data_IF_498055764958
#
_entry.id   IF_498055764958
#
_cell.length_a   1.000
_cell.length_b   1.000
_cell.length_c   1.000
_cell.angle_alpha   90.00
_cell.angle_beta   90.00
_cell.angle_gamma   90.00
#
_symmetry.space_group_name_H-M   'P 1'
#
loop_
_entity.id
_entity.type
_entity.pdbx_description
1 polymer ?
#
# COMPACT_ATOMS: atom_id res chain seq x y z
N UNK A 1 46.27 32.43 -26.93
CA UNK A 1 45.30 31.58 -26.85
C UNK A 1 44.04 32.61 -25.73
N UNK A 2 43.12 32.57 -26.46
CA UNK A 2 41.62 33.13 -26.26
C UNK A 2 41.43 34.48 -25.39
N UNK A 3 41.06 35.51 -26.58
CA UNK A 3 40.21 36.09 -27.53
C UNK A 3 38.64 35.80 -26.81
N UNK A 4 38.03 36.83 -27.05
CA UNK A 4 36.77 37.81 -26.95
C UNK A 4 35.87 37.28 -25.92
N UNK A 5 35.81 38.48 -25.16
CA UNK A 5 34.10 39.18 -24.69
C UNK A 5 33.74 39.93 -25.53
N UNK A 6 32.12 39.05 -25.54
CA UNK A 6 31.22 40.09 -26.27
C UNK A 6 30.13 39.21 -26.40
N UNK A 7 29.07 38.41 -25.98
CA UNK A 7 27.97 38.30 -26.74
C UNK A 7 26.82 39.16 -25.95
N UNK A 8 26.30 40.00 -26.75
CA UNK A 8 25.24 41.05 -26.87
C UNK A 8 23.79 40.46 -26.35
N UNK A 9 22.89 40.93 -25.36
CA UNK A 9 21.55 40.65 -25.31
C UNK A 9 20.97 40.27 -26.64
N UNK A 10 20.24 39.56 -27.20
CA UNK A 10 19.02 39.86 -28.23
C UNK A 10 17.96 38.80 -27.36
N UNK A 11 16.50 40.37 -27.08
CA UNK A 11 15.32 39.62 -26.29
C UNK A 11 14.87 39.34 -27.67
N UNK A 12 14.20 38.00 -27.84
CA UNK A 12 13.10 38.27 -28.89
C UNK A 12 11.76 36.87 -27.94
N UNK A 13 11.03 38.05 -27.61
CA UNK A 13 9.70 38.00 -27.05
C UNK A 13 8.45 37.36 -28.39
N UNK A 14 8.18 36.16 -29.08
CA UNK A 14 7.17 36.04 -30.09
C UNK A 14 6.18 34.37 -28.88
N UNK A 15 4.79 35.12 -28.34
CA UNK A 15 4.45 34.34 -28.05
C UNK A 15 3.11 34.19 -29.16
N UNK A 16 2.29 32.59 -29.22
CA UNK A 16 1.38 32.63 -29.64
C UNK A 16 1.38 32.41 -31.17
N UNK A 17 1.31 31.07 -31.84
CA UNK A 17 0.17 30.49 -32.55
C UNK A 17 -0.12 28.73 -31.96
N UNK A 18 -1.22 28.14 -31.16
CA UNK A 18 -1.64 27.17 -31.66
C UNK A 18 -1.70 25.91 -32.49
N UNK A 19 -1.01 24.58 -32.02
CA UNK A 19 -1.48 23.32 -32.54
C UNK A 19 -1.86 22.76 -31.19
N UNK A 20 -3.12 21.87 -31.95
CA UNK A 20 -3.95 21.12 -30.99
C UNK A 20 -3.59 19.32 -31.11
N UNK A 21 -3.71 18.96 -30.16
CA UNK A 21 -3.43 17.55 -30.21
C UNK A 21 -2.28 17.01 -29.47
N UNK A 22 -1.60 15.85 -28.49
CA UNK A 22 -2.86 15.51 -27.74
C UNK A 22 -2.60 15.23 -26.20
N UNK A 23 -3.30 15.95 -25.60
CA UNK A 23 -3.71 15.20 -24.10
C UNK A 23 -4.21 13.60 -23.92
N UNK A 24 -3.34 12.85 -24.13
CA UNK A 24 -3.39 11.82 -23.07
C UNK A 24 -2.92 12.38 -21.62
N UNK A 25 -4.01 13.04 -21.02
CA UNK A 25 -4.36 12.83 -19.57
C UNK A 25 -4.83 11.55 -19.46
N UNK A 26 -4.11 10.40 -19.27
CA UNK A 26 -4.62 9.12 -18.81
C UNK A 26 -4.62 9.65 -17.42
N UNK A 27 -5.65 9.91 -16.94
CA UNK A 27 -6.34 9.97 -15.48
C UNK A 27 -6.66 8.69 -14.80
N UNK A 28 -5.28 8.36 -15.07
CA UNK A 28 -5.18 6.47 -13.84
C UNK A 28 -6.78 6.88 -13.08
N UNK A 29 -7.53 6.17 -12.67
CA UNK A 29 -8.76 6.44 -11.89
C UNK A 29 -7.82 5.66 -10.62
N UNK A 30 -7.23 6.51 -9.89
CA UNK A 30 -6.81 6.22 -8.58
C UNK A 30 -7.69 5.71 -8.01
N UNK A 31 -8.06 4.57 -7.49
CA UNK A 31 -9.23 3.79 -7.01
C UNK A 31 -9.46 4.60 -6.18
N UNK A 32 -11.32 4.76 -6.18
CA UNK A 32 -11.60 5.88 -5.05
C UNK A 32 -11.79 5.24 -3.81
N UNK A 33 -10.87 4.39 -3.58
CA UNK A 33 -10.70 3.57 -2.21
C UNK A 33 -9.57 4.15 -1.35
N UNK A 34 -9.33 5.06 -1.48
CA UNK A 34 -7.83 5.35 -0.11
C UNK A 34 -8.82 6.21 0.95
N UNK A 35 -9.95 6.59 1.37
CA UNK A 35 -11.26 6.61 1.86
C UNK A 35 -11.49 5.55 2.85
N UNK A 36 -11.57 4.44 2.63
CA UNK A 36 -12.28 3.30 2.84
C UNK A 36 -11.14 2.26 3.93
N UNK A 37 -10.05 2.02 2.82
CA UNK A 37 -8.52 1.59 3.55
C UNK A 37 -8.49 2.04 4.67
N UNK A 38 -8.27 3.93 5.09
CA UNK A 38 -7.72 4.05 6.12
C UNK A 38 -8.76 3.59 7.56
N UNK A 39 -10.52 4.00 6.70
CA UNK A 39 -11.36 3.65 7.97
C UNK A 39 -11.09 2.09 8.32
N UNK A 40 -11.05 1.14 7.28
CA UNK A 40 -10.95 -0.08 7.51
C UNK A 40 -9.81 -0.40 8.53
N UNK A 41 -8.36 0.46 8.42
CA UNK A 41 -7.28 0.33 9.24
C UNK A 41 -7.27 0.43 10.67
N UNK A 42 -8.26 1.67 10.66
CA UNK A 42 -8.18 2.20 12.35
C UNK A 42 -9.32 1.56 12.91
N UNK A 43 -10.61 0.54 12.40
CA UNK A 43 -11.58 -0.42 13.10
C UNK A 43 -10.33 -1.62 13.10
N UNK A 44 -9.66 -1.92 12.08
CA UNK A 44 -8.83 -3.04 12.86
C UNK A 44 -7.57 -2.71 13.94
N UNK A 45 -7.07 -1.64 14.16
CA UNK A 45 -6.21 -1.70 14.82
C UNK A 45 -6.98 -1.06 16.66
N UNK A 46 -7.94 -1.28 16.64
CA UNK A 46 -8.98 -0.71 17.31
C UNK A 46 -9.31 -1.90 18.07
N UNK A 47 -9.75 -3.16 16.86
CA UNK A 47 -9.85 -4.42 17.40
C UNK A 47 -8.85 -5.41 17.95
N UNK A 48 -7.35 -4.96 17.00
CA UNK A 48 -6.28 -5.48 17.94
C UNK A 48 -5.82 -5.46 19.37
N UNK A 49 -6.24 -3.98 19.72
CA UNK A 49 -5.87 -3.72 21.20
C UNK A 49 -7.15 -3.84 22.00
N UNK A 50 -8.39 -4.00 21.50
CA UNK A 50 -9.22 -4.55 22.51
C UNK A 50 -8.93 -5.86 23.00
N UNK A 51 -8.41 -6.83 21.38
CA UNK A 51 -7.92 -8.48 21.99
C UNK A 51 -7.21 -8.37 22.68
N UNK A 52 -5.81 -7.40 22.61
CA UNK A 52 -4.98 -7.12 23.33
C UNK A 52 -5.27 -6.99 24.87
N UNK A 53 -6.09 -5.80 24.68
CA UNK A 53 -6.37 -5.86 26.71
C UNK A 53 -7.06 -6.93 27.26
N UNK A 54 -8.02 -7.81 26.18
CA UNK A 54 -8.82 -9.24 26.68
C UNK A 54 -7.86 -10.10 27.56
N UNK A 55 -6.65 -10.25 26.55
CA UNK A 55 -5.60 -11.19 27.37
C UNK A 55 -4.90 -11.08 28.36
N UNK A 56 -4.52 -9.39 28.29
CA UNK A 56 -3.81 -8.95 29.30
C UNK A 56 -4.47 -8.76 30.40
N UNK A 57 -6.20 -8.78 30.86
CA UNK A 57 -6.93 -9.02 32.00
C UNK A 57 -7.00 -10.57 32.11
N UNK A 58 -6.67 -11.38 30.94
CA UNK A 58 -7.22 -12.36 31.52
C UNK A 58 -6.16 -13.49 32.39
N UNK A 59 -4.52 -12.97 31.44
CA UNK A 59 -3.50 -13.30 32.25
C UNK A 59 -3.49 -12.53 34.02
N UNK A 60 -3.65 -11.44 34.13
CA UNK A 60 -3.78 -10.56 35.35
C UNK A 60 -4.76 -11.34 36.24
N UNK A 61 -5.99 -12.03 36.00
CA UNK A 61 -6.85 -12.50 36.88
C UNK A 61 -6.12 -14.09 37.23
N UNK A 62 -5.74 -14.68 35.93
CA UNK A 62 -5.53 -16.34 35.73
C UNK A 62 -4.08 -16.61 37.03
N UNK A 63 -3.22 -15.24 36.86
CA UNK A 63 -2.02 -15.39 37.38
C UNK A 63 -1.28 -14.91 38.63
N UNK A 64 -2.68 -14.20 39.18
CA UNK A 64 -2.31 -12.93 40.20
C UNK A 64 -1.66 -12.55 39.86
N UNK A 65 -1.34 -11.69 38.73
CA UNK A 65 -0.33 -10.59 38.90
C UNK A 65 -0.39 -9.23 39.44
N UNK A 66 0.48 -8.55 40.30
CA UNK A 66 0.86 -7.31 40.96
C UNK A 66 0.60 -6.06 39.53
N UNK A 67 0.34 -4.75 40.23
CA UNK A 67 0.11 -3.94 39.10
C UNK A 67 1.22 -3.71 38.22
N UNK A 68 2.58 -3.40 38.94
CA UNK A 68 3.67 -3.49 38.22
C UNK A 68 3.73 -4.46 37.19
N UNK A 69 3.99 -6.16 36.80
CA UNK A 69 3.69 -6.93 36.26
C UNK A 69 2.53 -6.58 35.02
N UNK A 70 1.55 -6.44 35.47
CA UNK A 70 0.27 -5.95 34.56
C UNK A 70 0.84 -4.62 33.35
N UNK A 71 1.80 -3.50 33.91
CA UNK A 71 2.13 -2.69 33.33
C UNK A 71 3.01 -3.11 32.43
N UNK A 72 4.07 -4.44 33.05
CA UNK A 72 5.08 -4.63 31.73
C UNK A 72 4.30 -5.51 30.78
N UNK A 73 3.61 -6.37 31.56
CA UNK A 73 2.56 -6.87 29.99
C UNK A 73 1.59 -6.37 28.80
N UNK A 74 1.69 -5.03 29.26
CA UNK A 74 0.67 -4.19 28.39
C UNK A 74 2.22 -3.76 27.26
N UNK A 75 2.85 -3.58 28.29
CA UNK A 75 4.13 -2.77 27.15
C UNK A 75 4.70 -3.88 26.43
N UNK A 76 5.00 -5.04 26.28
CA UNK A 76 5.22 -6.38 25.83
C UNK A 76 4.19 -6.57 24.90
N UNK A 77 3.14 -6.38 25.29
CA UNK A 77 1.58 -6.88 23.72
C UNK A 77 1.63 -5.34 23.06
N UNK A 78 1.78 -4.26 23.62
CA UNK A 78 2.16 -3.06 22.59
C UNK A 78 3.42 -3.20 21.58
N UNK A 79 4.46 -3.33 22.18
CA UNK A 79 5.97 -3.29 21.71
C UNK A 79 5.75 -4.72 20.35
N UNK A 80 5.16 -5.92 20.43
CA UNK A 80 5.00 -6.90 19.69
C UNK A 80 3.71 -6.58 18.59
N UNK A 81 2.58 -5.90 19.03
CA UNK A 81 1.80 -5.10 18.19
C UNK A 81 2.69 -4.20 17.04
N UNK A 82 3.39 -3.80 16.92
CA UNK A 82 4.37 -2.35 16.42
C UNK A 82 5.40 -3.53 15.69
N UNK A 83 6.11 -4.69 15.91
CA UNK A 83 6.84 -5.55 15.38
C UNK A 83 5.76 -6.02 14.24
N UNK A 84 4.52 -6.64 14.63
CA UNK A 84 4.02 -7.83 13.89
C UNK A 84 3.42 -6.91 12.63
N UNK A 85 3.06 -5.06 12.91
CA UNK A 85 2.95 -4.40 11.79
C UNK A 85 3.42 -4.40 10.87
N UNK A 86 4.96 -4.03 11.06
CA UNK A 86 6.14 -3.53 10.44
C UNK A 86 6.66 -4.74 9.67
N UNK A 87 6.79 -5.63 10.24
CA UNK A 87 6.49 -7.16 9.52
C UNK A 87 5.22 -7.85 8.23
N UNK A 88 4.40 -7.16 8.83
CA UNK A 88 3.01 -7.40 7.75
C UNK A 88 3.40 -6.58 7.03
N UNK A 89 3.66 -5.41 6.86
CA UNK A 89 3.89 -4.11 5.45
C UNK A 89 5.02 -4.81 4.82
N UNK A 90 6.44 -5.46 5.38
CA UNK A 90 7.24 -6.21 4.42
C UNK A 90 7.02 -7.31 3.92
N UNK A 91 5.95 -8.34 4.74
CA UNK A 91 5.20 -9.71 3.98
C UNK A 91 4.61 -9.05 2.70
N UNK A 92 3.93 -8.24 2.88
CA UNK A 92 2.55 -7.81 2.28
C UNK A 92 3.54 -7.19 0.79
N UNK A 93 4.57 -6.70 0.60
CA UNK A 93 5.36 -6.05 -0.45
C UNK A 93 6.09 -7.72 -1.30
N UNK A 94 6.76 -8.25 -0.28
CA UNK A 94 7.62 -9.65 -0.53
C UNK A 94 6.46 -10.70 -1.67
N UNK A 95 5.06 -10.89 -0.83
CA UNK A 95 3.54 -11.13 -0.95
C UNK A 95 3.28 -11.12 -2.37
N UNK A 96 3.09 -9.78 -2.50
CA UNK A 96 2.58 -9.12 -3.80
C UNK A 96 3.55 -9.36 -4.96
N UNK A 97 4.84 -9.05 -5.06
CA UNK A 97 5.71 -9.54 -5.45
C UNK A 97 5.91 -10.72 -6.32
N UNK A 98 5.52 -12.56 -5.40
CA UNK A 98 5.61 -13.47 -5.69
C UNK A 98 4.13 -13.98 -6.49
N UNK A 99 3.28 -13.54 -6.09
CA UNK A 99 2.01 -13.33 -6.68
C UNK A 99 2.19 -12.88 -8.11
N UNK A 100 2.81 -11.93 -8.26
CA UNK A 100 2.87 -11.07 -9.85
C UNK A 100 3.96 -12.06 -10.65
N UNK A 101 4.94 -12.70 -10.24
CA UNK A 101 5.81 -13.48 -10.69
C UNK A 101 5.00 -14.79 -11.41
N UNK A 102 4.71 -15.40 -10.27
CA UNK A 102 3.43 -16.46 -10.28
C UNK A 102 2.48 -16.35 -11.65
N UNK A 103 1.63 -15.11 -11.27
CA UNK A 103 0.71 -14.64 -12.64
C UNK A 103 1.52 -14.51 -13.78
N UNK A 104 2.59 -14.46 -14.29
CA UNK A 104 3.32 -13.62 -15.03
C UNK A 104 3.78 -15.30 -15.98
N UNK A 105 4.05 -16.50 -15.21
CA UNK A 105 4.39 -17.97 -15.51
C UNK A 105 3.30 -18.34 -15.83
N UNK A 106 2.05 -18.13 -15.14
CA UNK A 106 0.72 -18.36 -16.05
C UNK A 106 -0.24 -17.93 -16.88
N UNK A 107 0.33 -16.77 -16.83
CA UNK A 107 -0.13 -16.49 -18.70
C UNK A 107 0.64 -16.53 -19.50
N UNK A 108 1.92 -16.67 -19.29
CA UNK A 108 2.81 -17.48 -19.95
C UNK A 108 2.78 -18.45 -21.53
N UNK A 109 2.13 -19.29 -20.30
CA UNK A 109 1.39 -20.80 -20.97
C UNK A 109 -0.20 -21.17 -20.85
N UNK A 110 -0.82 -19.64 -21.32
CA UNK A 110 -1.97 -19.37 -22.03
C UNK A 110 -1.88 -19.00 -23.13
N UNK A 111 -3.41 -19.40 -24.03
CA UNK A 111 -3.68 -18.92 -25.27
C UNK A 111 -4.20 -17.63 -24.87
N UNK A 112 -4.37 -16.57 -26.04
CA UNK A 112 -4.96 -15.21 -25.90
C UNK A 112 -6.10 -15.53 -25.39
N UNK A 113 -7.41 -15.94 -25.40
CA UNK A 113 -8.67 -16.33 -25.12
C UNK A 113 -8.95 -17.06 -23.73
N UNK A 114 -7.69 -17.49 -23.19
CA UNK A 114 -7.55 -18.11 -21.84
C UNK A 114 -7.03 -16.83 -21.29
N UNK A 115 -6.06 -15.77 -21.66
CA UNK A 115 -5.84 -14.86 -20.45
C UNK A 115 -6.68 -14.04 -20.21
N UNK A 116 -7.48 -13.87 -21.40
CA UNK A 116 -8.84 -13.06 -21.02
C UNK A 116 -9.52 -12.95 -20.20
N UNK A 117 -9.91 -14.40 -19.79
CA UNK A 117 -10.73 -15.79 -18.77
C UNK A 117 -9.96 -15.76 -17.74
N UNK A 118 -8.53 -15.36 -17.69
CA UNK A 118 -7.61 -15.37 -16.29
C UNK A 118 -7.99 -13.99 -15.44
N UNK A 119 -7.76 -12.82 -16.22
CA UNK A 119 -7.75 -11.52 -15.74
C UNK A 119 -9.36 -11.68 -15.53
N UNK A 120 -10.17 -12.03 -16.05
CA UNK A 120 -11.57 -11.56 -15.47
C UNK A 120 -11.54 -13.05 -13.93
N UNK A 121 -11.31 -14.16 -13.96
CA UNK A 121 -11.28 -14.82 -12.11
C UNK A 121 -9.94 -13.82 -11.53
N UNK A 122 -9.29 -13.24 -11.85
CA UNK A 122 -8.52 -12.43 -10.90
C UNK A 122 -9.21 -11.29 -10.27
N UNK A 123 -9.85 -10.43 -11.02
CA UNK A 123 -10.92 -9.14 -10.89
C UNK A 123 -11.96 -9.73 -10.02
N UNK A 124 -12.53 -11.01 -10.26
CA UNK A 124 -13.54 -11.65 -9.47
C UNK A 124 -13.42 -12.10 -7.64
N UNK A 125 -12.13 -12.42 -7.71
CA UNK A 125 -11.29 -12.78 -6.33
C UNK A 125 -11.18 -11.37 -5.37
N UNK A 126 -10.20 -10.75 -6.33
CA UNK A 126 -10.41 -9.05 -6.05
C UNK A 126 -11.41 -8.26 -5.44
N UNK A 127 -12.38 -8.63 -6.13
CA UNK A 127 -13.91 -7.78 -5.16
C UNK A 127 -13.99 -8.66 -3.87
N UNK A 128 -13.98 -9.91 -4.19
CA UNK A 128 -14.27 -10.92 -2.94
C UNK A 128 -13.47 -10.57 -1.94
N UNK A 129 -12.23 -10.41 -1.69
CA UNK A 129 -11.44 -10.36 -0.75
C UNK A 129 -10.97 -8.79 -0.72
N UNK A 130 -12.11 -7.56 -1.37
CA UNK A 130 -12.23 -6.15 -0.91
C UNK A 130 -13.60 -6.17 -0.50
N UNK A 131 -14.33 -6.88 -0.15
CA UNK A 131 -15.50 -6.67 0.74
C UNK A 131 -15.22 -7.15 1.81
#
# INVERSE_FOLDING_TARGET
>A
MKRVSKMLMVAALMTALSGAGFLSAQENPGCPECAKCSKMEGKMQKKAQKMHAKRVDKLVKELGLTADQKTKLEEIFKTNAEKMKQEREKIKEEMKAKMDEINSKIEAILTPEQKTKYQEIKSKMKQKMGK
#
